data_IF_583450602614
#
_entry.id   IF_583450602614
#
_cell.length_a   1.000
_cell.length_b   1.000
_cell.length_c   1.000
_cell.angle_alpha   90.00
_cell.angle_beta   90.00
_cell.angle_gamma   90.00
#
_symmetry.space_group_name_H-M   'P 1'
#
loop_
_entity.id
_entity.type
_entity.pdbx_description
1 polymer ?
#
# COMPACT_ATOMS: atom_id res chain seq x y z
N UNK A 1 -18.31 39.39 -27.46
CA UNK A 1 -18.01 37.93 -26.67
C UNK A 1 -18.87 37.12 -26.41
N UNK A 2 -18.62 35.84 -27.06
CA UNK A 2 -19.36 34.95 -27.02
C UNK A 2 -18.98 34.06 -25.82
N UNK A 3 -19.97 33.51 -24.89
CA UNK A 3 -19.57 32.45 -24.18
C UNK A 3 -19.08 31.59 -24.07
N UNK A 4 -17.92 31.78 -23.72
CA UNK A 4 -16.52 30.43 -23.76
C UNK A 4 -17.52 29.44 -22.79
N UNK A 5 -17.90 28.18 -23.21
CA UNK A 5 -18.83 27.24 -22.30
C UNK A 5 -17.06 26.48 -22.44
N UNK A 6 -16.80 25.79 -21.23
CA UNK A 6 -15.73 24.67 -20.83
C UNK A 6 -16.50 23.28 -20.55
N UNK A 7 -16.27 22.34 -21.37
CA UNK A 7 -17.06 21.31 -21.91
C UNK A 7 -16.49 20.07 -21.05
N UNK A 8 -16.70 18.91 -20.56
CA UNK A 8 -16.27 18.01 -20.61
C UNK A 8 -16.52 16.83 -21.70
N UNK A 9 -15.75 16.31 -21.91
CA UNK A 9 -16.66 15.12 -23.11
C UNK A 9 -15.69 14.13 -23.23
N UNK A 10 -16.27 12.67 -23.75
CA UNK A 10 -15.35 11.48 -24.49
C UNK A 10 -15.40 11.21 -25.88
N UNK A 11 -14.09 10.55 -26.37
CA UNK A 11 -14.03 10.57 -28.02
C UNK A 11 -15.63 9.82 -28.30
N UNK A 12 -16.16 10.20 -29.17
CA UNK A 12 -17.31 9.86 -29.55
C UNK A 12 -16.44 8.67 -31.31
N UNK A 13 -16.20 9.38 -31.91
CA UNK A 13 -15.52 8.43 -32.97
C UNK A 13 -14.33 9.38 -33.42
N UNK A 14 -13.29 8.81 -34.74
CA UNK A 14 -12.27 9.20 -35.47
C UNK A 14 -12.78 8.82 -36.70
N UNK A 15 -12.72 9.77 -37.64
CA UNK A 15 -12.66 9.66 -39.49
C UNK A 15 -11.74 10.32 -40.21
N UNK A 16 -11.85 9.85 -41.29
CA UNK A 16 -10.57 10.23 -42.45
C UNK A 16 -9.79 9.10 -42.46
N UNK A 17 -9.22 8.65 -43.87
CA UNK A 17 -8.73 7.60 -44.33
C UNK A 17 -7.35 7.67 -43.35
N UNK A 18 -6.65 8.53 -42.88
CA UNK A 18 -5.55 8.59 -41.86
C UNK A 18 -5.83 8.89 -40.81
N UNK A 19 -7.25 9.25 -40.26
CA UNK A 19 -7.57 9.55 -39.06
C UNK A 19 -7.42 10.96 -38.47
N UNK A 20 -7.65 11.62 -39.42
CA UNK A 20 -7.19 13.54 -38.97
C UNK A 20 -7.64 14.02 -38.18
N UNK A 21 -9.31 13.62 -37.98
CA UNK A 21 -9.99 14.45 -37.05
C UNK A 21 -11.10 13.29 -36.05
N UNK A 22 -11.72 14.18 -35.43
CA UNK A 22 -12.55 13.66 -34.39
C UNK A 22 -13.92 14.27 -34.19
N UNK A 23 -14.46 13.26 -33.54
CA UNK A 23 -15.93 14.15 -32.45
C UNK A 23 -15.92 13.97 -30.84
N UNK A 24 -15.73 14.88 -30.38
CA UNK A 24 -16.17 14.40 -28.81
C UNK A 24 -18.03 14.50 -28.60
N UNK A 25 -18.13 13.74 -27.65
CA UNK A 25 -19.83 13.76 -26.81
C UNK A 25 -19.39 14.31 -25.54
N UNK A 26 -19.81 15.63 -25.34
CA UNK A 26 -20.52 15.66 -24.15
C UNK A 26 -21.68 15.91 -23.45
N UNK A 27 -21.98 16.66 -22.38
CA UNK A 27 -23.47 15.91 -21.68
C UNK A 27 -24.78 17.21 -22.22
N UNK A 28 -23.68 18.59 -23.17
CA UNK A 28 -24.59 19.29 -23.94
C UNK A 28 -24.70 18.81 -25.51
N UNK A 29 -23.38 18.62 -25.94
CA UNK A 29 -23.36 18.52 -27.10
C UNK A 29 -23.09 16.94 -27.68
N UNK A 30 -23.77 16.52 -28.75
CA UNK A 30 -23.56 15.25 -29.21
C UNK A 30 -22.39 15.00 -30.13
N UNK A 31 -22.17 16.27 -31.00
CA UNK A 31 -20.80 16.12 -31.95
C UNK A 31 -20.08 17.55 -31.02
N UNK A 32 -18.93 17.16 -31.20
CA UNK A 32 -17.77 18.67 -31.05
C UNK A 32 -16.93 17.89 -31.49
N UNK A 33 -16.69 18.90 -32.51
CA UNK A 33 -15.27 18.62 -33.66
C UNK A 33 -14.28 18.66 -33.30
N UNK A 34 -13.03 18.02 -33.04
CA UNK A 34 -11.53 18.45 -33.15
C UNK A 34 -10.19 17.76 -34.29
N UNK A 35 -9.24 18.59 -34.20
CA UNK A 35 -8.48 17.80 -34.97
C UNK A 35 -7.45 17.30 -34.21
N UNK A 36 -7.04 15.69 -34.49
CA UNK A 36 -6.16 15.24 -33.90
C UNK A 36 -5.07 15.83 -33.34
N UNK A 37 -4.39 16.71 -34.25
CA UNK A 37 -3.44 17.95 -33.91
C UNK A 37 -3.42 18.95 -32.82
N UNK A 38 -4.57 18.80 -32.67
CA UNK A 38 -5.03 19.75 -31.77
C UNK A 38 -5.14 19.01 -30.15
N UNK A 39 -5.36 18.05 -29.97
CA UNK A 39 -5.47 16.91 -28.42
C UNK A 39 -3.36 17.04 -28.22
N UNK A 40 -3.50 17.17 -26.84
CA UNK A 40 -2.40 17.18 -26.11
C UNK A 40 -1.52 16.00 -26.39
N UNK A 41 -0.20 16.31 -26.33
CA UNK A 41 0.91 15.02 -26.18
C UNK A 41 1.02 14.62 -24.83
N UNK A 42 1.03 12.90 -24.66
CA UNK A 42 0.61 12.73 -23.81
C UNK A 42 1.94 11.41 -23.16
N UNK A 43 1.97 11.34 -24.22
CA UNK A 43 3.85 10.66 -24.29
C UNK A 43 4.90 10.72 -25.24
N UNK A 44 5.78 10.39 -24.80
CA UNK A 44 6.87 10.49 -26.21
C UNK A 44 6.92 9.59 -26.78
N UNK A 45 5.57 8.26 -26.36
CA UNK A 45 5.39 6.93 -27.33
C UNK A 45 3.82 7.93 -28.58
N UNK A 46 3.89 7.24 -29.59
CA UNK A 46 2.68 7.29 -30.19
C UNK A 46 1.04 7.34 -30.07
N UNK A 47 0.42 8.06 -30.75
CA UNK A 47 -0.99 8.56 -30.47
C UNK A 47 -1.33 6.81 -30.21
N UNK A 48 -1.64 6.35 -28.93
CA UNK A 48 -2.57 5.30 -28.62
C UNK A 48 -3.97 4.96 -29.34
N UNK A 49 -3.93 3.99 -31.11
CA UNK A 49 -4.70 3.76 -31.27
C UNK A 49 -6.16 3.51 -30.58
N UNK A 50 -5.76 3.15 -29.30
CA UNK A 50 -6.35 2.75 -28.03
C UNK A 50 -7.15 3.66 -27.42
N UNK A 51 -7.07 5.14 -28.14
CA UNK A 51 -8.13 5.96 -27.53
C UNK A 51 -9.62 6.28 -28.09
N UNK A 52 -9.48 5.76 -28.78
CA UNK A 52 -11.18 5.19 -29.22
C UNK A 52 -11.86 4.43 -27.99
N UNK A 53 -11.82 3.62 -27.21
CA UNK A 53 -11.46 3.21 -26.19
C UNK A 53 -12.49 3.87 -24.87
N UNK A 54 -13.44 4.02 -25.25
CA UNK A 54 -14.53 4.74 -24.11
C UNK A 54 -14.11 5.67 -22.47
N UNK A 55 -12.67 5.17 -22.20
CA UNK A 55 -12.68 6.04 -20.82
C UNK A 55 -11.50 7.16 -20.72
N UNK A 56 -11.22 7.64 -22.17
CA UNK A 56 -10.70 8.92 -22.09
C UNK A 56 -11.21 10.25 -21.94
N UNK A 57 -11.37 11.10 -20.95
CA UNK A 57 -11.88 12.34 -20.37
C UNK A 57 -10.87 13.32 -20.93
N UNK A 58 -11.95 14.15 -21.74
CA UNK A 58 -11.18 15.55 -22.22
C UNK A 58 -11.93 16.49 -21.91
N UNK A 59 -11.22 17.93 -21.63
CA UNK A 59 -12.17 19.07 -21.33
C UNK A 59 -11.54 19.81 -22.29
N UNK A 60 -12.53 20.83 -22.85
CA UNK A 60 -12.28 21.75 -23.79
C UNK A 60 -13.59 22.82 -24.14
N UNK A 61 -13.06 24.47 -24.54
CA UNK A 61 -13.05 24.78 -24.80
C UNK A 61 -14.70 25.12 -26.34
N UNK A 62 -15.63 25.36 -26.00
CA UNK A 62 -16.53 25.36 -27.11
C UNK A 62 -16.39 26.19 -28.06
N UNK A 63 -16.58 26.59 -29.29
CA UNK A 63 -16.46 27.82 -30.30
C UNK A 63 -17.66 27.04 -31.63
N UNK A 64 -18.91 27.91 -31.30
CA UNK A 64 -19.80 27.89 -32.39
C UNK A 64 -19.29 28.05 -33.50
N UNK A 65 -19.44 27.38 -34.92
CA UNK A 65 -19.37 27.84 -36.47
C UNK A 65 -20.48 27.42 -37.30
N UNK A 66 -20.49 28.38 -38.53
CA UNK A 66 -21.62 27.13 -39.47
C UNK A 66 -21.06 26.00 -39.50
N UNK A 67 -20.83 25.13 -39.53
CA UNK A 67 -20.33 23.59 -39.51
C UNK A 67 -20.63 22.99 -38.39
N UNK A 68 -21.35 23.54 -37.18
CA UNK A 68 -21.58 23.10 -35.94
C UNK A 68 -20.36 23.43 -34.67
N UNK A 69 -20.19 22.93 -33.94
CA UNK A 69 -19.66 22.90 -32.57
C UNK A 69 -18.12 22.44 -33.12
N UNK A 70 -16.81 23.28 -32.40
CA UNK A 70 -15.46 22.69 -32.93
C UNK A 70 -15.04 23.08 -31.15
N UNK A 71 -13.80 21.99 -30.42
CA UNK A 71 -13.03 21.92 -29.28
C UNK A 71 -12.01 22.76 -29.44
N UNK A 72 -11.69 23.77 -28.62
CA UNK A 72 -10.07 24.31 -28.95
C UNK A 72 -9.68 24.12 -27.22
N UNK A 73 -8.44 24.61 -26.88
CA UNK A 73 -7.90 24.51 -25.92
C UNK A 73 -7.91 22.61 -25.20
N UNK A 74 -7.83 22.29 -25.85
CA UNK A 74 -8.63 20.91 -25.45
C UNK A 74 -7.41 19.87 -24.34
N UNK A 75 -7.37 19.65 -22.95
CA UNK A 75 -6.83 19.11 -22.29
C UNK A 75 -7.43 17.60 -21.75
N UNK A 76 -6.42 16.80 -21.61
CA UNK A 76 -6.76 15.27 -21.34
C UNK A 76 -6.65 15.88 -19.51
N UNK A 77 -7.83 14.97 -19.34
CA UNK A 77 -8.03 15.00 -17.83
C UNK A 77 -7.67 13.44 -17.48
N UNK A 78 -6.27 13.41 -16.62
CA UNK A 78 -5.55 12.26 -16.09
C UNK A 78 -5.89 11.64 -15.10
N UNK A 79 -6.86 12.50 -14.37
CA UNK A 79 -7.70 11.97 -12.83
C UNK A 79 -9.04 11.65 -12.94
N UNK A 80 -9.38 10.97 -12.05
CA UNK A 80 -11.40 10.45 -12.03
C UNK A 80 -11.80 11.62 -10.77
N UNK A 81 -10.98 12.40 -10.12
CA UNK A 81 -11.39 13.41 -9.55
C UNK A 81 -12.80 14.56 -10.49
N UNK A 82 -13.91 14.94 -9.34
CA UNK A 82 -14.62 15.72 -9.35
C UNK A 82 -14.11 17.45 -9.76
N UNK A 83 -15.06 18.22 -10.37
CA UNK A 83 -14.42 19.27 -11.28
C UNK A 83 -14.02 20.26 -10.02
N UNK A 84 -15.03 20.57 -9.21
CA UNK A 84 -14.24 21.62 -7.81
C UNK A 84 -13.23 20.94 -7.43
N UNK A 85 -13.13 19.85 -7.18
CA UNK A 85 -11.99 19.19 -6.23
C UNK A 85 -10.70 19.38 -7.16
N UNK A 86 -10.36 19.24 -8.49
CA UNK A 86 -9.50 19.24 -9.47
C UNK A 86 -9.20 21.03 -9.77
N UNK A 87 -10.20 21.97 -9.36
CA UNK A 87 -10.46 23.72 -9.20
C UNK A 87 -9.41 24.03 -7.38
N UNK A 88 -9.24 23.18 -6.69
CA UNK A 88 -8.98 23.46 -5.29
C UNK A 88 -7.04 22.82 -5.02
N UNK A 89 -6.98 21.98 -5.92
CA UNK A 89 -5.51 21.42 -6.34
C UNK A 89 -5.04 20.72 -7.14
N UNK A 90 -3.77 21.08 -7.60
CA UNK A 90 -3.04 20.12 -8.53
C UNK A 90 -2.53 18.84 -7.86
N UNK A 91 -1.78 17.92 -8.40
CA UNK A 91 -1.49 16.42 -7.94
C UNK A 91 -0.16 16.68 -7.32
N UNK A 92 0.45 17.39 -7.87
CA UNK A 92 1.99 17.77 -7.40
C UNK A 92 2.05 18.46 -5.85
N UNK A 93 0.38 18.95 -5.45
CA UNK A 93 0.37 19.75 -4.25
C UNK A 93 0.25 19.22 -3.29
N UNK A 94 -0.46 17.52 -3.32
CA UNK A 94 -0.80 16.72 -2.41
C UNK A 94 0.48 16.17 -1.61
N UNK A 95 0.92 16.68 -0.53
CA UNK A 95 1.47 16.29 0.67
C UNK A 95 1.56 14.72 1.46
N UNK A 96 0.06 14.47 1.25
CA UNK A 96 -0.31 13.29 1.97
C UNK A 96 -0.09 11.89 1.26
N UNK A 97 0.44 11.02 1.05
CA UNK A 97 0.42 9.79 -0.16
C UNK A 97 -0.57 9.12 0.06
N UNK A 98 -1.10 9.11 0.74
CA UNK A 98 -2.38 8.19 0.51
C UNK A 98 -3.46 8.41 0.35
N UNK A 99 -3.56 10.13 0.43
CA UNK A 99 -4.55 10.65 -0.51
C UNK A 99 -4.30 10.67 -2.31
N UNK A 100 -2.72 11.24 -2.61
CA UNK A 100 -2.51 10.74 -3.71
C UNK A 100 -2.46 9.87 -4.86
N UNK A 101 -1.94 8.54 -3.96
CA UNK A 101 -2.74 7.19 -4.61
C UNK A 101 -3.70 6.74 -4.36
N UNK A 102 -4.68 6.88 -3.33
CA UNK A 102 -6.30 6.41 -2.90
C UNK A 102 -7.10 7.44 -3.73
N UNK A 103 -7.13 9.07 -3.73
CA UNK A 103 -8.00 9.43 -3.87
C UNK A 103 -7.87 10.36 -5.55
N UNK A 104 -6.41 10.48 -5.69
CA UNK A 104 -5.59 11.63 -6.85
C UNK A 104 -5.27 10.17 -8.06
N UNK A 105 -5.63 9.06 -8.19
CA UNK A 105 -4.92 8.38 -9.10
C UNK A 105 -5.07 8.66 -10.51
N UNK A 106 -3.76 8.67 -10.87
CA UNK A 106 -3.92 8.74 -12.71
C UNK A 106 -4.18 7.78 -13.88
N UNK A 107 -4.58 8.07 -14.70
CA UNK A 107 -5.69 6.73 -15.39
C UNK A 107 -5.64 7.29 -17.03
N UNK A 108 -4.79 6.61 -17.37
CA UNK A 108 -3.84 6.31 -18.76
C UNK A 108 -4.08 5.41 -19.35
N UNK A 109 -4.16 5.56 -20.61
CA UNK A 109 -4.18 4.01 -21.53
C UNK A 109 -5.15 3.12 -21.30
N UNK A 110 -6.22 3.29 -20.56
CA UNK A 110 -7.41 2.54 -19.69
C UNK A 110 -6.95 1.68 -18.37
N UNK A 111 -6.08 2.34 -17.88
CA UNK A 111 -5.66 1.75 -16.79
C UNK A 111 -5.05 2.88 -16.14
N UNK A 112 -5.33 2.63 -14.91
CA UNK A 112 -4.32 3.83 -12.93
C UNK A 112 -3.05 3.16 -12.97
N UNK A 113 -2.63 4.20 -13.43
CA UNK A 113 -0.57 4.38 -13.25
C UNK A 113 0.00 5.01 -12.19
N UNK A 114 0.45 4.50 -11.31
CA UNK A 114 1.45 5.58 -10.13
C UNK A 114 2.11 6.83 -10.99
N UNK A 115 1.23 7.85 -9.75
CA UNK A 115 2.43 9.11 -10.72
C UNK A 115 3.69 9.08 -10.83
N UNK A 116 4.08 9.75 -11.88
CA UNK A 116 5.51 9.49 -12.45
C UNK A 116 6.64 10.28 -11.66
N UNK A 117 6.34 11.07 -10.86
CA UNK A 117 7.39 11.30 -9.49
C UNK A 117 7.78 10.07 -8.27
N UNK A 118 7.04 9.20 -8.53
CA UNK A 118 7.19 8.36 -7.59
C UNK A 118 8.43 7.32 -8.62
N UNK A 119 8.21 7.56 -9.88
CA UNK A 119 8.94 6.56 -10.80
C UNK A 119 10.68 6.96 -10.89
N UNK A 120 10.50 8.56 -10.53
CA UNK A 120 12.15 9.35 -11.55
C UNK A 120 13.22 9.38 -9.70
N UNK A 121 12.37 9.21 -8.67
CA UNK A 121 13.24 9.37 -7.20
C UNK A 121 12.08 9.42 -6.14
N UNK A 122 12.02 8.43 -5.79
CA UNK A 122 11.72 8.14 -3.93
C UNK A 122 11.21 8.99 -3.59
N UNK A 123 10.23 8.53 -2.63
CA UNK A 123 9.53 9.70 -1.71
C UNK A 123 9.80 9.72 -0.55
N UNK A 124 11.09 10.13 -0.84
CA UNK A 124 11.91 11.10 0.19
C UNK A 124 11.12 12.34 0.37
N UNK A 125 9.87 12.20 1.15
CA UNK A 125 9.24 13.18 2.17
C UNK A 125 10.03 14.48 2.61
N UNK A 126 10.08 15.70 1.84
CA UNK A 126 10.82 16.68 1.72
C UNK A 126 11.36 17.14 3.59
N UNK A 127 12.17 18.03 3.63
CA UNK A 127 12.65 18.46 5.27
C UNK A 127 11.36 18.62 6.25
N UNK A 128 10.19 18.78 5.84
CA UNK A 128 8.94 19.40 6.24
C UNK A 128 8.04 17.76 7.03
N UNK A 129 8.21 16.78 6.03
CA UNK A 129 8.17 15.24 6.57
C UNK A 129 8.85 14.94 7.67
N UNK A 130 10.47 15.13 8.15
CA UNK A 130 10.24 15.24 9.19
C UNK A 130 9.69 15.49 10.34
N UNK A 131 8.74 16.58 9.88
CA UNK A 131 7.89 17.35 11.06
C UNK A 131 6.59 16.31 11.06
N UNK A 132 6.12 15.84 10.29
CA UNK A 132 5.31 14.47 10.49
C UNK A 132 5.63 13.57 11.52
N UNK A 133 7.05 12.92 11.01
CA UNK A 133 7.48 11.64 11.71
C UNK A 133 7.46 12.17 12.57
N UNK A 134 8.58 13.28 13.35
CA UNK A 134 8.75 13.89 14.66
C UNK A 134 7.51 13.85 15.46
N UNK A 135 6.46 14.51 15.02
CA UNK A 135 5.49 14.73 15.61
C UNK A 135 4.78 13.44 15.85
N UNK A 136 4.94 12.28 14.84
CA UNK A 136 4.25 11.28 14.92
C UNK A 136 5.10 10.67 16.21
N UNK A 137 6.14 10.32 15.85
CA UNK A 137 6.90 10.18 16.99
C UNK A 137 7.05 10.44 18.57
N UNK A 138 6.65 11.96 18.47
CA UNK A 138 6.38 12.18 20.10
C UNK A 138 4.96 12.12 20.53
N UNK A 139 4.07 11.66 19.43
CA UNK A 139 2.70 11.34 19.76
C UNK A 139 3.41 10.01 20.48
N UNK A 140 3.55 9.01 19.74
CA UNK A 140 3.98 7.88 20.01
C UNK A 140 4.94 7.68 21.59
N UNK A 141 5.35 8.43 21.94
CA UNK A 141 6.08 8.37 22.91
C UNK A 141 5.39 8.91 24.03
N UNK A 142 4.52 9.73 23.95
CA UNK A 142 3.34 10.52 24.87
C UNK A 142 2.16 9.42 25.24
N UNK A 143 2.01 8.58 24.37
CA UNK A 143 1.13 7.21 24.40
C UNK A 143 1.55 6.45 24.87
N UNK A 144 2.92 6.17 25.21
CA UNK A 144 4.01 4.86 25.72
C UNK A 144 3.56 5.73 27.25
N UNK A 145 4.32 7.11 27.52
CA UNK A 145 4.17 7.69 28.96
C UNK A 145 2.60 7.42 29.47
N UNK A 146 1.52 7.20 28.82
CA UNK A 146 0.12 7.33 29.26
C UNK A 146 0.08 5.93 29.98
N UNK A 147 0.62 4.83 29.15
CA UNK A 147 0.42 3.52 29.51
C UNK A 147 1.41 3.60 30.82
N UNK A 148 2.63 3.52 30.88
CA UNK A 148 3.25 3.60 31.51
C UNK A 148 2.59 4.49 33.07
N UNK A 149 2.38 5.44 33.29
CA UNK A 149 1.37 6.16 34.44
C UNK A 149 0.11 5.02 34.83
N UNK A 150 -0.27 4.67 33.90
CA UNK A 150 -1.46 3.48 34.41
C UNK A 150 -0.90 2.29 34.51
N UNK A 151 0.11 1.77 34.87
CA UNK A 151 0.92 0.90 35.35
C UNK A 151 1.32 -0.28 34.51
N UNK A 152 1.61 0.22 33.32
CA UNK A 152 2.69 -0.87 32.18
C UNK A 152 3.36 -0.69 32.33
N UNK A 153 3.90 -1.90 31.31
CA UNK A 153 5.53 -1.93 31.51
C UNK A 153 5.50 -1.99 29.55
N UNK A 154 6.31 -1.37 29.17
CA UNK A 154 6.60 -0.91 27.99
C UNK A 154 8.05 -1.45 27.29
N UNK A 155 8.02 -1.81 26.07
CA UNK A 155 9.10 -2.46 25.27
C UNK A 155 9.28 -1.65 24.24
N UNK A 156 10.40 -1.21 23.80
CA UNK A 156 10.26 -0.70 22.67
C UNK A 156 11.98 -0.84 22.16
N UNK A 157 11.90 -1.17 20.62
CA UNK A 157 13.55 -1.10 19.82
C UNK A 157 13.36 -0.66 18.82
N UNK A 158 13.90 -0.21 18.29
CA UNK A 158 14.15 -0.09 16.23
C UNK A 158 14.69 -0.97 15.31
N UNK A 159 14.63 -1.48 14.69
CA UNK A 159 15.00 -2.86 13.64
C UNK A 159 14.84 -1.87 12.41
N UNK A 160 16.14 -2.57 11.61
CA UNK A 160 16.35 -1.82 10.08
C UNK A 160 15.67 -2.87 9.16
N UNK A 161 14.97 -2.65 8.15
CA UNK A 161 14.53 -3.54 6.98
C UNK A 161 15.92 -3.61 6.53
N UNK A 162 16.33 -5.07 6.32
CA UNK A 162 17.48 -5.79 5.54
C UNK A 162 16.93 -5.81 3.69
N UNK A 163 15.68 -6.48 4.06
CA UNK A 163 15.14 -6.30 2.43
C UNK A 163 14.36 -4.58 2.13
N UNK A 164 13.72 -5.02 1.05
CA UNK A 164 12.52 -4.19 0.28
C UNK A 164 10.95 -4.71 1.56
N UNK A 165 10.49 -3.80 2.37
CA UNK A 165 9.59 -4.25 2.99
C UNK A 165 7.96 -3.85 2.17
N UNK A 166 7.32 -4.98 1.91
CA UNK A 166 6.01 -4.58 1.00
C UNK A 166 4.59 -5.01 2.23
N UNK A 167 4.16 -3.86 2.42
CA UNK A 167 2.24 -4.38 3.60
C UNK A 167 1.35 -4.15 2.87
N UNK A 168 0.46 -4.85 3.35
CA UNK A 168 -0.96 -4.26 2.66
C UNK A 168 -0.70 -4.71 1.20
N UNK A 169 0.23 -5.80 0.28
CA UNK A 169 0.11 -6.16 -1.08
C UNK A 169 -1.14 -6.25 -1.79
N UNK A 170 -2.02 -7.20 -1.22
CA UNK A 170 -2.96 -7.81 -1.48
C UNK A 170 -4.81 -7.10 -1.12
N UNK A 171 -4.73 -5.44 -0.65
CA UNK A 171 -5.50 -4.63 0.15
C UNK A 171 -6.27 -4.53 -1.44
N UNK A 172 -7.53 -3.79 -1.79
CA UNK A 172 -8.08 -3.42 -2.79
C UNK A 172 -7.53 -2.18 -3.03
N UNK A 173 -7.17 -1.59 -4.54
CA UNK A 173 -6.85 -1.00 -4.96
C UNK A 173 -6.86 -0.72 -6.43
N UNK A 174 -6.74 0.44 -7.18
CA UNK A 174 -7.23 0.91 -8.38
C UNK A 174 -6.01 0.17 -9.60
N UNK A 175 -4.63 -0.10 -8.68
CA UNK A 175 -3.57 -0.41 -9.31
C UNK A 175 -3.41 -2.17 -9.29
N UNK A 176 -4.43 -2.56 -9.24
CA UNK A 176 -4.07 -4.15 -8.75
C UNK A 176 -3.27 -4.28 -7.85
N UNK A 177 -2.49 -3.99 -7.06
CA UNK A 177 -1.65 -3.86 -5.79
C UNK A 177 -1.88 -2.85 -5.01
N UNK A 178 -1.35 -2.83 -3.65
CA UNK A 178 -1.88 -1.82 -2.61
C UNK A 178 -0.63 -1.66 -1.86
N UNK A 179 -0.40 -0.60 -0.61
CA UNK A 179 0.58 -0.66 0.20
C UNK A 179 -0.47 -0.22 1.28
N UNK A 180 0.06 -0.64 2.64
CA UNK A 180 -0.44 0.25 3.89
C UNK A 180 0.40 1.44 4.39
N UNK A 181 -0.70 2.57 3.83
CA UNK A 181 -0.17 4.04 4.32
C UNK A 181 -1.34 4.50 5.79
N UNK A 182 -0.14 4.95 6.32
CA UNK A 182 -1.35 5.81 7.42
C UNK A 182 -2.39 6.92 6.92
N UNK A 183 -3.73 6.57 6.97
CA UNK A 183 -4.41 7.90 6.41
C UNK A 183 -4.66 9.09 6.46
N UNK A 184 -4.34 9.39 8.10
CA UNK A 184 -3.86 10.82 8.07
C UNK A 184 -2.77 11.19 7.92
N UNK A 185 -1.64 10.08 8.15
CA UNK A 185 -0.42 11.33 7.90
C UNK A 185 0.67 10.58 6.40
N UNK A 186 -0.36 10.25 5.51
CA UNK A 186 0.56 9.37 4.31
C UNK A 186 1.39 8.22 4.44
N UNK A 187 2.50 7.92 5.50
CA UNK A 187 3.20 6.99 6.06
C UNK A 187 3.20 6.03 5.81
N UNK A 188 4.01 4.72 5.25
CA UNK A 188 3.93 3.25 5.11
C UNK A 188 3.85 2.84 7.08
N UNK A 189 3.28 2.25 7.54
CA UNK A 189 3.00 1.69 8.64
C UNK A 189 2.58 0.07 8.89
N UNK A 190 3.38 -0.45 9.76
CA UNK A 190 3.20 -2.03 10.10
C UNK A 190 1.97 -1.93 11.29
N UNK A 191 0.66 -2.38 10.83
CA UNK A 191 -0.54 -2.75 11.98
C UNK A 191 0.15 -3.82 13.41
N UNK A 192 -0.61 -3.32 14.04
CA UNK A 192 -0.16 -4.28 14.84
C UNK A 192 -0.35 -5.83 15.31
N UNK A 193 -1.54 -5.51 14.93
CA UNK A 193 -2.27 -6.97 14.21
C UNK A 193 -0.73 -7.96 13.42
N UNK A 194 -0.33 -7.39 12.43
CA UNK A 194 0.39 -8.07 11.56
C UNK A 194 2.06 -8.00 12.39
N UNK A 195 1.81 -7.33 13.19
CA UNK A 195 3.37 -7.64 14.10
C UNK A 195 2.77 -9.07 15.39
N UNK A 196 1.66 -9.11 15.50
CA UNK A 196 0.81 -10.13 17.15
C UNK A 196 0.69 -10.97 15.65
N UNK A 197 0.19 -10.69 14.68
CA UNK A 197 -0.14 -12.05 13.82
C UNK A 197 1.42 -13.29 13.04
N UNK A 198 2.62 -12.23 12.73
CA UNK A 198 3.61 -12.96 12.85
C UNK A 198 4.68 -13.24 13.76
N UNK A 199 4.65 -12.81 15.07
CA UNK A 199 4.48 -13.46 16.37
C UNK A 199 4.29 -14.89 16.89
N UNK A 200 3.21 -14.26 16.86
CA UNK A 200 2.26 -16.01 16.64
C UNK A 200 2.18 -17.42 15.82
N UNK A 201 2.78 -16.37 14.48
CA UNK A 201 2.65 -17.91 13.67
C UNK A 201 4.32 -18.41 13.63
N UNK A 202 5.00 -17.16 13.70
CA UNK A 202 6.38 -17.73 14.05
C UNK A 202 6.80 -18.94 15.28
N UNK A 203 5.96 -18.75 16.51
CA UNK A 203 5.81 -19.43 17.53
C UNK A 203 4.82 -20.66 16.66
N UNK A 204 3.74 -20.35 16.23
CA UNK A 204 3.11 -21.54 15.81
C UNK A 204 4.14 -22.80 15.34
N UNK A 205 5.12 -22.05 14.04
CA UNK A 205 5.92 -22.75 13.22
C UNK A 205 6.99 -23.36 13.75
N UNK A 206 7.31 -22.60 14.71
CA UNK A 206 8.86 -23.12 15.28
C UNK A 206 8.68 -23.88 16.18
N UNK A 207 7.44 -23.61 17.67
CA UNK A 207 8.07 -24.14 19.06
C UNK A 207 5.98 -25.33 18.98
N UNK A 208 5.88 -25.44 17.81
CA UNK A 208 4.52 -26.14 18.27
C UNK A 208 3.98 -27.26 16.66
N UNK A 209 5.02 -27.79 16.09
CA UNK A 209 5.29 -28.16 14.51
C UNK A 209 4.40 -27.61 13.45
N UNK A 210 4.10 -26.06 13.55
CA UNK A 210 3.16 -25.82 12.77
C UNK A 210 1.63 -26.03 12.60
N UNK A 211 1.37 -26.45 14.34
CA UNK A 211 0.00 -26.90 14.54
C UNK A 211 -0.77 -25.75 15.77
N UNK A 212 -1.46 -25.15 14.89
CA UNK A 212 -2.36 -24.05 16.15
C UNK A 212 -2.97 -25.11 17.29
N UNK A 213 -4.06 -26.09 16.69
CA UNK A 213 -4.45 -27.09 17.46
C UNK A 213 -5.86 -26.31 18.29
N UNK A 214 -5.66 -27.35 19.89
CA UNK A 214 -6.75 -27.05 20.55
C UNK A 214 -6.53 -27.12 22.37
N UNK A 215 -7.53 -27.55 23.09
CA UNK A 215 -6.92 -27.62 24.47
C UNK A 215 -6.29 -28.70 24.89
N UNK A 216 -5.72 -29.89 24.08
CA UNK A 216 -5.41 -31.26 24.10
C UNK A 216 -3.87 -31.05 23.44
N UNK A 217 -3.26 -30.02 22.24
CA UNK A 217 -2.96 -30.55 21.85
C UNK A 217 -2.33 -28.89 20.89
N UNK A 218 -1.20 -28.96 20.00
CA UNK A 218 -0.61 -27.76 19.38
C UNK A 218 -0.80 -26.52 20.77
N UNK A 219 -0.38 -25.41 19.94
CA UNK A 219 -0.14 -23.90 20.65
C UNK A 219 -1.34 -23.78 21.16
N UNK A 220 -2.45 -23.83 21.46
CA UNK A 220 -3.69 -23.66 22.05
C UNK A 220 -3.42 -25.09 23.19
N UNK A 221 -2.72 -25.47 23.27
CA UNK A 221 -2.69 -26.32 24.99
C UNK A 221 -1.51 -25.72 25.64
N UNK A 222 -1.23 -24.86 25.20
CA UNK A 222 0.06 -24.17 26.03
C UNK A 222 -0.75 -22.54 26.92
N UNK A 223 -0.59 -22.56 28.35
CA UNK A 223 -1.20 -21.81 28.64
C UNK A 223 -0.33 -20.50 28.60
N UNK A 224 0.76 -20.51 28.61
CA UNK A 224 1.65 -19.70 28.12
C UNK A 224 1.72 -18.64 26.85
N UNK A 225 1.25 -19.40 25.71
CA UNK A 225 0.79 -19.10 24.31
C UNK A 225 -0.67 -18.33 24.75
N UNK A 226 -1.57 -19.19 25.44
CA UNK A 226 -2.50 -18.43 25.89
C UNK A 226 -2.18 -16.81 26.38
N UNK A 227 -1.22 -17.32 27.55
CA UNK A 227 -1.36 -15.34 28.34
C UNK A 227 -0.82 -14.41 27.34
N UNK A 228 0.08 -14.94 25.95
CA UNK A 228 0.66 -14.01 25.51
C UNK A 228 -0.43 -13.38 24.49
N UNK A 229 -1.09 -14.34 23.74
CA UNK A 229 -1.77 -13.94 22.67
C UNK A 229 -3.11 -14.22 23.11
N UNK A 230 -3.70 -14.75 23.86
CA UNK A 230 -4.99 -14.81 24.02
C UNK A 230 -5.25 -16.52 22.92
N UNK A 231 -6.94 -16.70 23.44
CA UNK A 231 -7.28 -17.98 22.76
C UNK A 231 -8.50 -18.09 22.97
N UNK A 232 -9.49 -19.55 22.19
CA UNK A 232 -11.16 -19.12 21.84
C UNK A 232 -11.28 -20.08 23.54
N UNK A 233 -12.17 -20.53 23.42
CA UNK A 233 -12.83 -21.52 24.62
C UNK A 233 -12.65 -23.21 24.61
N UNK A 234 -12.63 -23.72 23.39
CA UNK A 234 -11.62 -25.05 22.94
C UNK A 234 -9.84 -25.14 23.77
N UNK A 235 -9.56 -24.00 24.56
CA UNK A 235 -7.68 -23.83 24.58
C UNK A 235 -7.79 -24.48 26.16
N UNK A 236 -6.70 -24.26 26.19
CA UNK A 236 -6.19 -24.33 27.29
C UNK A 236 -6.59 -23.68 28.39
N UNK A 237 -6.95 -22.71 28.49
CA UNK A 237 -6.99 -21.51 29.43
C UNK A 237 -8.64 -21.25 29.14
N UNK A 238 -9.47 -21.92 28.11
CA UNK A 238 -10.25 -21.36 27.79
C UNK A 238 -10.62 -19.71 27.10
N UNK A 239 -11.64 -19.31 27.00
CA UNK A 239 -11.90 -17.97 26.53
C UNK A 239 -11.03 -17.10 27.14
N UNK A 240 -9.67 -16.28 26.51
CA UNK A 240 -8.99 -15.37 27.42
C UNK A 240 -8.69 -14.73 26.94
N UNK A 241 -8.17 -13.53 26.84
CA UNK A 241 -7.63 -12.48 26.15
C UNK A 241 -6.23 -12.05 26.41
N UNK A 242 -5.25 -11.95 25.03
CA UNK A 242 -4.40 -11.93 25.20
C UNK A 242 -3.71 -10.71 26.21
N UNK A 243 -2.57 -11.11 27.20
CA UNK A 243 -2.04 -10.23 28.07
C UNK A 243 -1.15 -8.45 27.25
N UNK A 244 -0.52 -9.30 26.14
CA UNK A 244 -0.23 -8.36 25.51
C UNK A 244 -0.10 -7.45 24.70
N UNK A 245 -0.27 -6.14 24.57
CA UNK A 245 -0.39 -5.51 23.36
C UNK A 245 0.85 -5.08 22.34
N UNK A 246 0.45 -5.37 21.08
CA UNK A 246 1.12 -5.15 20.22
C UNK A 246 0.39 -3.86 19.35
N UNK A 247 1.58 -2.87 19.89
CA UNK A 247 1.75 -1.67 18.92
C UNK A 247 1.57 -1.32 17.59
N UNK A 248 1.44 -0.65 16.31
CA UNK A 248 1.73 -0.17 15.18
C UNK A 248 3.10 0.15 14.92
N UNK A 249 3.99 -0.36 14.46
CA UNK A 249 5.03 -0.03 14.07
C UNK A 249 5.28 1.21 13.37
N UNK A 250 5.90 2.34 13.36
CA UNK A 250 5.92 3.47 12.45
C UNK A 250 7.62 3.59 12.03
N UNK A 251 7.72 4.30 10.93
CA UNK A 251 9.09 4.48 10.80
C UNK A 251 10.07 6.11 11.02
N UNK A 252 10.84 5.55 11.58
CA UNK A 252 11.89 6.36 12.81
C UNK A 252 12.80 6.94 11.80
N UNK A 253 12.67 8.78 11.02
CA UNK A 253 13.25 9.60 10.71
C UNK A 253 13.61 9.27 8.97
N UNK A 254 13.97 9.06 8.31
CA UNK A 254 13.86 9.27 6.73
C UNK A 254 12.97 8.08 6.08
N UNK A 255 11.95 7.68 5.77
CA UNK A 255 11.42 6.53 5.13
C UNK A 255 10.87 7.17 3.19
N UNK A 256 11.26 6.09 2.57
CA UNK A 256 11.35 5.75 1.02
C UNK A 256 10.71 4.81 0.56
N UNK A 257 10.07 5.23 -0.10
CA UNK A 257 8.66 4.39 -1.23
C UNK A 257 9.73 4.64 -2.63
N UNK A 258 9.73 2.78 -3.14
CA UNK A 258 10.07 3.01 -4.23
C UNK A 258 8.85 1.86 -5.42
N UNK A 259 9.13 1.82 -6.49
CA UNK A 259 8.53 0.95 -7.20
C UNK A 259 8.86 -0.26 -7.47
N UNK A 260 8.48 -1.50 -7.34
CA UNK A 260 9.50 -2.94 -7.92
C UNK A 260 8.14 -3.59 -9.03
N UNK A 261 8.90 -4.60 -9.53
CA UNK A 261 8.15 -5.44 -10.21
C UNK A 261 8.23 -6.61 -10.20
N UNK A 262 7.13 -7.22 -10.42
CA UNK A 262 6.73 -8.87 -10.83
C UNK A 262 6.39 -9.28 -12.04
N UNK A 263 7.15 -9.78 -12.34
CA UNK A 263 6.81 -10.70 -14.06
C UNK A 263 6.53 -12.46 -13.91
N UNK A 264 4.54 -12.19 -14.31
CA UNK A 264 4.38 -13.32 -14.18
C UNK A 264 4.59 -13.86 -15.66
N UNK A 265 5.68 -14.77 -15.93
CA UNK A 265 5.53 -15.11 -16.88
C UNK A 265 4.27 -16.40 -17.94
N UNK A 266 3.69 -17.20 -16.62
CA UNK A 266 2.68 -17.96 -16.67
C UNK A 266 1.54 -17.64 -15.92
N UNK A 267 1.33 -16.51 -16.35
CA UNK A 267 -0.21 -16.02 -15.66
C UNK A 267 -1.40 -16.93 -16.34
N UNK A 268 -1.10 -17.53 -17.39
CA UNK A 268 -2.24 -18.68 -18.13
C UNK A 268 -2.69 -19.71 -17.15
N UNK A 269 -1.19 -20.33 -17.29
CA UNK A 269 -1.02 -21.71 -16.91
C UNK A 269 -1.90 -21.87 -15.36
N UNK A 270 -1.22 -20.63 -14.49
CA UNK A 270 -2.31 -20.76 -13.01
C UNK A 270 -3.49 -20.49 -12.97
N UNK A 271 -4.03 -20.03 -14.04
CA UNK A 271 -5.62 -19.34 -13.48
C UNK A 271 -6.54 -20.13 -14.69
N UNK A 272 -6.05 -21.41 -15.48
CA UNK A 272 -6.77 -22.07 -15.99
C UNK A 272 -6.94 -23.63 -15.27
N UNK A 273 -7.36 -23.93 -14.41
CA UNK A 273 -8.05 -25.21 -13.78
C UNK A 273 -8.33 -25.99 -14.37
N UNK A 274 -8.75 -25.96 -16.13
CA UNK A 274 -9.77 -26.46 -17.00
C UNK A 274 -9.13 -26.95 -18.22
N UNK A 275 -7.94 -25.57 -18.44
CA UNK A 275 -7.29 -25.76 -20.24
C UNK A 275 -5.81 -26.04 -20.12
N UNK A 276 -5.67 -27.11 -20.93
CA UNK A 276 -3.59 -28.14 -21.28
C UNK A 276 -3.56 -26.59 -21.70
N UNK A 277 -3.05 -25.71 -21.01
CA UNK A 277 -1.94 -24.40 -21.79
C UNK A 277 -0.55 -25.01 -21.07
N UNK A 278 0.58 -25.90 -21.94
CA UNK A 278 1.71 -26.07 -21.07
C UNK A 278 2.35 -24.37 -21.13
N UNK A 279 3.16 -24.55 -19.75
CA UNK A 279 4.12 -23.72 -19.81
C UNK A 279 4.56 -23.35 -20.83
N UNK A 280 4.70 -22.17 -21.21
CA UNK A 280 6.25 -21.64 -22.95
C UNK A 280 6.05 -20.46 -22.83
N UNK A 281 7.47 -20.38 -23.09
CA UNK A 281 8.77 -19.47 -23.20
C UNK A 281 8.22 -18.24 -23.95
N UNK A 282 6.97 -18.09 -24.80
CA UNK A 282 6.73 -17.60 -26.00
C UNK A 282 5.52 -16.50 -25.29
N UNK A 283 4.97 -16.84 -23.67
CA UNK A 283 3.98 -16.08 -23.47
C UNK A 283 4.32 -14.53 -23.06
N UNK A 284 3.86 -13.48 -23.92
CA UNK A 284 4.22 -11.89 -23.46
C UNK A 284 4.33 -11.38 -21.86
N UNK A 285 5.31 -11.23 -21.39
CA UNK A 285 5.26 -11.08 -20.00
C UNK A 285 4.56 -9.84 -19.14
N UNK A 286 3.17 -10.42 -18.19
CA UNK A 286 2.23 -9.23 -17.68
C UNK A 286 3.39 -8.96 -16.39
N UNK A 287 3.70 -7.50 -16.96
CA UNK A 287 4.49 -6.65 -15.47
C UNK A 287 3.44 -6.32 -14.73
N UNK A 288 3.30 -6.89 -12.95
CA UNK A 288 2.84 -5.89 -12.44
C UNK A 288 3.51 -5.42 -11.51
N UNK A 289 3.34 -3.54 -11.35
CA UNK A 289 4.17 -3.11 -10.65
C UNK A 289 3.53 -2.83 -9.22
N UNK A 290 4.52 -2.75 -8.17
CA UNK A 290 3.80 -2.15 -6.85
C UNK A 290 5.05 -1.57 -6.27
N UNK A 291 4.34 -1.23 -5.11
CA UNK A 291 5.19 -0.10 -4.29
C UNK A 291 5.59 -0.66 -3.26
N UNK A 292 6.81 -0.44 -3.06
CA UNK A 292 7.79 -0.96 -1.34
C UNK A 292 8.60 -0.08 -0.93
N UNK A 293 8.66 -0.33 0.93
CA UNK A 293 9.37 0.76 1.31
C UNK A 293 10.42 0.24 1.49
N UNK A 294 11.65 1.09 0.92
CA UNK A 294 13.20 0.71 0.43
C UNK A 294 13.85 -0.13 1.84
N UNK A 295 14.42 -0.81 1.45
CA UNK A 295 15.93 -1.63 2.18
C UNK A 295 16.31 -0.27 3.40
N UNK A 296 17.11 -0.30 4.10
CA UNK A 296 17.60 0.33 5.72
C UNK A 296 16.52 1.33 6.12
N UNK A 297 15.52 1.17 6.34
CA UNK A 297 14.41 2.05 6.83
C UNK A 297 14.14 1.32 7.92
N UNK A 298 14.38 2.42 9.23
CA UNK A 298 14.11 2.07 10.40
C UNK A 298 12.88 2.28 10.86
N UNK A 299 12.24 1.12 11.53
CA UNK A 299 10.93 1.08 12.67
C UNK A 299 10.86 0.62 13.87
N UNK A 300 9.95 1.65 14.42
CA UNK A 300 10.21 1.18 15.76
C UNK A 300 9.15 0.43 16.29
N UNK A 301 9.62 -0.82 16.71
CA UNK A 301 8.47 -2.02 17.34
C UNK A 301 8.21 -1.70 18.67
N UNK A 302 7.15 -1.86 19.54
CA UNK A 302 6.54 -1.38 20.71
C UNK A 302 5.64 -2.73 21.15
N UNK A 303 5.91 -2.86 22.34
CA UNK A 303 5.13 -3.91 23.30
C UNK A 303 4.64 -3.02 24.70
N UNK A 304 3.69 -3.52 24.74
CA UNK A 304 3.22 -3.35 26.19
C UNK A 304 2.61 -4.32 27.31
N UNK A 305 2.12 -4.60 28.57
CA UNK A 305 1.55 -5.57 29.40
C UNK A 305 1.30 -4.71 30.59
N UNK A 306 0.38 -4.86 30.97
CA UNK A 306 0.11 -4.43 32.36
C UNK A 306 1.14 -4.94 33.27
N UNK A 307 1.37 -4.23 34.72
CA UNK A 307 2.33 -4.32 35.20
C UNK A 307 1.91 -6.20 36.46
N UNK A 308 0.62 -6.36 36.49
CA UNK A 308 -0.22 -7.21 37.17
C UNK A 308 -0.45 -8.35 36.59
N UNK A 309 -0.17 -8.50 35.24
CA UNK A 309 -0.07 -9.51 33.88
C UNK A 309 1.20 -9.72 33.50
N UNK A 310 2.56 -8.95 33.70
CA UNK A 310 3.91 -9.63 33.89
C UNK A 310 4.10 -10.53 34.21
N UNK A 311 3.77 -11.54 34.47
CA UNK A 311 4.17 -12.45 34.90
C UNK A 311 5.17 -13.85 34.12
N UNK A 312 5.72 -14.24 35.10
CA UNK A 312 6.68 -15.43 34.40
C UNK A 312 6.34 -16.41 33.76
N UNK A 313 6.79 -16.36 32.88
CA UNK A 313 6.41 -17.66 31.23
C UNK A 313 7.40 -18.43 30.94
N UNK A 314 7.13 -19.72 30.85
CA UNK A 314 8.22 -20.40 29.96
C UNK A 314 7.53 -21.41 28.84
N UNK A 315 7.69 -20.88 27.80
CA UNK A 315 7.73 -21.64 26.36
C UNK A 315 8.75 -22.18 25.47
N UNK A 316 8.28 -22.63 25.65
CA UNK A 316 9.65 -24.23 25.23
C UNK A 316 11.04 -23.96 25.86
N UNK A 317 12.11 -23.38 25.05
CA UNK A 317 13.31 -23.00 25.41
C UNK A 317 13.31 -21.23 25.85
N UNK A 318 12.29 -20.54 26.02
CA UNK A 318 12.12 -19.16 26.19
C UNK A 318 11.64 -18.79 28.07
N UNK A 319 12.10 -18.18 28.77
CA UNK A 319 11.73 -18.48 29.70
C UNK A 319 12.38 -16.98 30.77
N UNK A 320 11.16 -16.27 31.36
CA UNK A 320 11.20 -14.82 31.48
C UNK A 320 10.06 -14.41 31.79
N UNK A 321 9.38 -12.78 32.06
CA UNK A 321 8.66 -12.50 32.20
C UNK A 321 8.04 -12.24 30.57
N UNK A 322 6.57 -12.10 30.96
CA UNK A 322 5.54 -11.93 29.44
C UNK A 322 6.57 -11.29 28.22
N UNK A 323 6.84 -9.83 28.96
CA UNK A 323 7.19 -9.00 28.27
C UNK A 323 8.63 -9.30 27.49
N UNK A 324 9.66 -9.69 28.02
CA UNK A 324 10.74 -10.30 27.75
C UNK A 324 10.64 -10.93 26.80
N UNK A 325 10.03 -11.88 27.45
CA UNK A 325 9.86 -13.22 26.26
C UNK A 325 9.12 -12.84 24.86
N UNK A 326 7.90 -12.14 25.06
CA UNK A 326 7.74 -11.83 23.80
C UNK A 326 8.23 -11.19 22.78
N UNK A 327 9.28 -10.03 23.28
CA UNK A 327 10.43 -8.84 22.82
C UNK A 327 11.13 -10.02 21.97
N UNK A 328 11.89 -11.18 22.74
CA UNK A 328 12.43 -12.01 22.47
C UNK A 328 12.32 -12.71 20.86
N UNK A 329 11.14 -13.40 21.33
CA UNK A 329 9.77 -13.97 19.98
C UNK A 329 9.74 -12.94 18.71
N UNK A 330 9.60 -11.93 19.14
CA UNK A 330 9.43 -10.82 18.28
C UNK A 330 10.77 -10.47 17.45
N UNK A 331 12.03 -10.52 18.17
CA UNK A 331 13.32 -10.09 17.30
C UNK A 331 13.66 -11.37 16.52
N UNK A 332 13.58 -12.22 16.93
CA UNK A 332 13.77 -13.50 16.16
C UNK A 332 12.29 -13.70 14.73
N UNK A 333 11.12 -13.67 14.97
CA UNK A 333 10.23 -13.90 14.04
C UNK A 333 11.03 -12.52 13.05
N UNK A 334 11.13 -11.36 13.44
CA UNK A 334 11.56 -10.29 12.41
C UNK A 334 12.54 -10.92 11.69
N UNK A 335 13.70 -11.11 12.19
CA UNK A 335 14.87 -11.12 11.77
C UNK A 335 15.10 -12.82 10.70
N UNK A 336 14.22 -13.74 11.02
CA UNK A 336 14.12 -15.23 10.56
C UNK A 336 12.90 -15.64 9.38
N UNK A 337 11.68 -14.71 10.09
CA UNK A 337 10.66 -15.05 8.89
C UNK A 337 10.22 -13.78 8.03
N UNK A 338 10.28 -12.49 8.46
CA UNK A 338 10.17 -11.36 8.10
C UNK A 338 8.71 -10.87 8.01
N UNK A 339 8.49 -9.77 7.95
CA UNK A 339 6.55 -9.15 7.64
C UNK A 339 6.78 -8.75 6.59
N UNK A 340 4.75 -8.94 6.23
CA UNK A 340 4.38 -8.70 5.08
C UNK A 340 4.66 -9.04 3.98
N UNK A 341 4.16 -8.53 2.99
CA UNK A 341 4.02 -9.65 1.74
C UNK A 341 5.72 -10.52 0.88
N UNK A 342 5.15 -11.28 -0.24
CA UNK A 342 6.78 -11.84 -0.44
C UNK A 342 7.70 -12.36 0.53
N UNK A 343 7.64 -12.61 1.50
CA UNK A 343 8.59 -12.79 2.87
C UNK A 343 9.39 -14.28 2.53
N UNK A 344 8.62 -15.24 1.02
CA UNK A 344 9.55 -16.48 1.14
C UNK A 344 10.83 -15.67 0.05
N UNK A 345 11.16 -14.86 -0.66
CA UNK A 345 11.60 -14.19 -1.03
C UNK A 345 12.41 -13.03 -0.98
N UNK A 346 12.43 -12.84 0.21
CA UNK A 346 13.26 -12.29 1.12
C UNK A 346 13.19 -11.09 1.07
N UNK A 347 11.69 -10.59 1.40
CA UNK A 347 10.87 -9.39 1.62
C UNK A 347 10.63 -9.35 2.95
N UNK A 348 11.01 -7.93 3.46
CA UNK A 348 10.47 -7.80 4.89
C UNK A 348 11.37 -8.33 6.14
N UNK A 349 12.41 -8.60 5.53
CA UNK A 349 13.23 -9.34 6.78
C UNK A 349 13.93 -7.87 7.31
N UNK A 350 14.43 -8.07 8.79
CA UNK A 350 14.83 -6.98 9.69
C UNK A 350 16.21 -7.70 10.01
N UNK A 351 16.52 -6.21 10.89
CA UNK A 351 17.81 -6.74 11.59
C UNK A 351 17.96 -5.33 12.58
N UNK A 352 18.51 -6.46 13.99
CA UNK A 352 18.84 -5.41 15.02
C UNK A 352 19.72 -4.11 14.86
N UNK A 353 19.49 -2.76 15.38
CA UNK A 353 20.15 -1.83 15.05
C UNK A 353 21.19 -2.18 16.40
N UNK A 354 22.65 -2.60 15.77
CA UNK A 354 23.76 -2.85 16.66
C UNK A 354 24.27 -1.55 17.35
N UNK A 355 24.35 -1.36 19.01
CA UNK A 355 24.65 -0.05 19.23
C UNK A 355 25.98 0.17 19.04
N UNK A 356 26.27 0.72 18.36
CA UNK A 356 27.69 1.77 18.33
C UNK A 356 28.25 2.18 19.27
#
# INVERSE_FOLDING_TARGET
MGDKTREKGVILKNKGKDKIYGFFRSEKHKEVYFRISDLPRISERDFPENWLNQNAVFEFDIEKNEKGYRANNIDYIYDRLPNDTRNIYSQDQIDNFHLKINKAARFENDKFVFPDDIRTDLFSLPEENNRILSGLNNRITSIQESYKKRGYKIWNREFKTEGRLVIGLGSESVYDTSITLHHIYGVPYIPGSAVKGLVRNWVISNLFDSKEGGKKEGALSSSEFCKIFGSPEGSALGANRGRVIFFDAFPVGRVEIEEDIVNSHFAKYYASNRDNVPPADYLAPNLIYFLTVKKDTVFRFCLSVKQEDNLHVQLSKYKGKILDVTAELLTEALTTAGIGAKTSVGYGLFKGLDSD
#
